data_IF_237220337317
#
_entry.id   IF_237220337317
#
_cell.length_a   1.000
_cell.length_b   1.000
_cell.length_c   1.000
_cell.angle_alpha   90.00
_cell.angle_beta   90.00
_cell.angle_gamma   90.00
#
_symmetry.space_group_name_H-M   'P 1'
#
loop_
_entity.id
_entity.type
_entity.pdbx_description
1 polymer ?
#
# COMPACT_ATOMS: atom_id res chain seq x y z
N UNK A 1 17.63 11.24 -4.69
CA UNK A 1 17.25 9.77 -5.04
C UNK A 1 18.97 9.06 -5.02
N UNK A 2 20.02 9.33 -5.50
CA UNK A 2 21.08 8.57 -5.51
C UNK A 2 21.52 8.54 -3.79
N UNK A 3 20.92 9.36 -2.97
CA UNK A 3 21.43 9.32 -1.48
C UNK A 3 20.25 8.35 -1.21
N UNK A 4 19.22 7.95 -1.86
CA UNK A 4 18.07 6.70 -1.15
C UNK A 4 18.87 5.58 -1.56
N UNK A 5 19.60 5.67 -2.94
CA UNK A 5 20.10 4.30 -3.14
C UNK A 5 21.46 3.68 -2.89
N UNK A 6 22.23 4.98 -2.29
CA UNK A 6 22.93 4.19 -1.00
C UNK A 6 22.65 3.83 0.14
N UNK A 7 21.40 4.71 0.46
CA UNK A 7 21.03 4.54 2.12
C UNK A 7 20.46 2.57 1.86
N UNK A 8 19.56 2.62 0.90
CA UNK A 8 19.10 1.29 0.49
C UNK A 8 20.94 0.23 0.33
N UNK A 9 21.46 0.77 0.22
CA UNK A 9 22.86 -0.17 -0.11
C UNK A 9 23.50 -0.36 1.61
N UNK A 10 23.36 0.48 2.40
CA UNK A 10 23.89 0.46 3.87
C UNK A 10 22.90 -0.52 4.19
N UNK A 11 21.36 -0.71 4.05
CA UNK A 11 20.63 -1.38 4.93
C UNK A 11 20.83 -2.90 4.53
N UNK A 12 21.18 -2.73 3.20
CA UNK A 12 21.74 -4.28 2.40
C UNK A 12 22.91 -5.09 2.72
N UNK A 13 23.73 -4.56 3.79
CA UNK A 13 24.73 -5.08 4.45
C UNK A 13 24.61 -5.04 5.74
N UNK A 14 23.23 -4.57 6.44
CA UNK A 14 23.30 -5.20 7.68
C UNK A 14 22.74 -6.81 8.28
N UNK A 15 22.85 -6.74 9.55
CA UNK A 15 22.38 -8.00 10.10
C UNK A 15 20.18 -8.17 9.57
N UNK A 16 19.95 -9.32 9.46
CA UNK A 16 19.00 -9.75 8.81
C UNK A 16 18.61 -8.51 7.30
N UNK A 17 19.48 -8.35 6.44
CA UNK A 17 19.64 -7.27 5.23
C UNK A 17 18.28 -7.15 4.90
N UNK A 18 17.82 -7.99 4.82
CA UNK A 18 16.19 -8.82 3.70
C UNK A 18 15.60 -7.71 4.44
N UNK A 19 15.15 -8.23 5.60
CA UNK A 19 13.94 -7.94 6.51
C UNK A 19 14.74 -6.12 7.06
N UNK A 20 15.64 -5.46 7.22
CA UNK A 20 15.85 -4.09 7.12
C UNK A 20 15.66 -3.43 6.09
N UNK A 21 16.35 -3.92 5.22
CA UNK A 21 15.80 -3.49 3.43
C UNK A 21 14.49 -3.33 3.17
N UNK A 22 13.20 -4.48 3.58
CA UNK A 22 12.53 -4.32 2.85
C UNK A 22 11.75 -3.32 3.85
N UNK A 23 11.38 -3.38 5.58
CA UNK A 23 10.81 -2.60 6.41
C UNK A 23 10.99 -1.16 5.69
N UNK A 24 12.64 -0.71 5.66
CA UNK A 24 12.81 0.51 5.52
C UNK A 24 12.40 1.43 4.00
N UNK A 25 12.18 0.17 3.18
CA UNK A 25 11.63 0.64 1.94
C UNK A 25 9.92 0.96 2.28
N UNK A 26 9.62 -0.09 2.90
CA UNK A 26 7.69 0.12 2.94
C UNK A 26 7.99 1.17 4.17
N UNK A 27 8.57 1.64 4.84
CA UNK A 27 8.48 3.01 5.40
C UNK A 27 8.04 4.25 4.79
N UNK A 28 9.08 4.06 3.61
CA UNK A 28 8.78 5.32 2.22
C UNK A 28 8.36 5.10 1.41
N UNK A 29 7.18 4.56 1.52
CA UNK A 29 6.04 4.24 0.62
C UNK A 29 6.75 3.67 -1.02
N UNK A 30 7.65 1.89 -0.77
CA UNK A 30 8.18 1.45 -1.70
C UNK A 30 7.49 -0.01 -1.44
N UNK A 31 6.43 -0.21 -2.21
CA UNK A 31 5.91 -1.58 -1.74
C UNK A 31 7.12 -2.42 -2.46
N UNK A 32 7.72 -3.19 -1.75
CA UNK A 32 8.51 -4.42 -2.73
C UNK A 32 7.90 -6.18 -2.31
N UNK A 33 7.91 -7.00 -3.26
CA UNK A 33 7.61 -8.39 -2.73
C UNK A 33 6.22 -8.26 -1.84
N UNK A 34 5.87 -7.64 -1.42
CA UNK A 34 4.52 -7.63 -0.76
C UNK A 34 4.42 -6.02 -0.10
N UNK A 35 3.49 -5.50 0.55
CA UNK A 35 2.90 -4.80 0.92
C UNK A 35 2.26 -4.84 2.44
N UNK A 36 2.13 -4.25 3.42
CA UNK A 36 1.43 -4.04 4.46
C UNK A 36 0.84 -2.91 4.69
N UNK A 37 -0.65 -2.97 4.97
CA UNK A 37 -1.73 -1.94 4.87
C UNK A 37 -1.93 -1.84 6.03
N UNK A 38 -2.72 -0.68 6.74
CA UNK A 38 -3.48 -0.80 7.73
C UNK A 38 -5.41 -0.96 7.45
N UNK A 39 -5.96 -2.38 7.98
CA UNK A 39 -7.36 -1.99 7.27
C UNK A 39 -7.97 -2.60 8.23
N UNK A 40 -9.21 -1.68 8.18
CA UNK A 40 -10.49 -2.87 9.15
C UNK A 40 -10.63 -4.07 8.93
N UNK A 41 -10.68 -5.02 10.32
CA UNK A 41 -10.82 -6.21 10.48
C UNK A 41 -12.28 -6.59 11.10
N UNK A 42 -12.67 -7.49 9.48
CA UNK A 42 -14.42 -7.69 9.34
C UNK A 42 -14.71 -8.83 9.73
N UNK A 43 -13.74 -9.38 11.22
CA UNK A 43 -13.84 -10.28 11.97
C UNK A 43 -13.67 -9.64 13.31
N UNK A 44 -13.40 -8.75 13.31
CA UNK A 44 -13.61 -7.95 14.87
C UNK A 44 -14.56 -6.57 15.06
N UNK A 45 -14.43 -6.02 15.88
CA UNK A 45 -14.96 -4.65 16.33
C UNK A 45 -14.73 -4.06 15.06
N UNK A 46 -15.78 -3.16 14.91
CA UNK A 46 -15.50 -2.24 13.53
C UNK A 46 -14.77 -1.25 13.71
N UNK A 47 -13.79 -1.12 14.80
CA UNK A 47 -12.79 -0.03 14.59
C UNK A 47 -11.36 -0.60 14.76
N UNK A 48 -11.52 -2.25 14.85
CA UNK A 48 -9.49 -2.48 15.18
C UNK A 48 -8.92 -2.50 13.64
N UNK A 49 -8.38 -1.63 13.81
CA UNK A 49 -7.35 -1.81 12.58
C UNK A 49 -6.09 -2.74 12.90
N UNK A 50 -5.96 -3.49 11.91
CA UNK A 50 -5.31 -4.69 11.85
C UNK A 50 -4.32 -4.34 10.38
N UNK A 51 -2.75 -4.57 10.71
CA UNK A 51 -2.11 -4.94 9.40
C UNK A 51 -2.46 -5.87 8.75
N UNK A 52 -2.61 -5.67 7.18
CA UNK A 52 -2.94 -6.17 6.05
C UNK A 52 -1.67 -6.43 5.42
N UNK A 53 -1.37 -8.25 4.70
CA UNK A 53 -0.34 -8.18 4.11
C UNK A 53 -0.50 -8.42 2.46
N UNK A 54 -0.02 -7.98 1.83
CA UNK A 54 -1.01 -8.20 0.34
C UNK A 54 0.09 -8.12 -1.12
N UNK A 55 -0.09 -8.93 -1.78
CA UNK A 55 1.15 -9.10 -2.55
C UNK A 55 1.44 -7.69 -3.41
N UNK A 56 2.85 -7.76 -3.44
CA UNK A 56 3.27 -6.36 -4.45
C UNK A 56 4.07 -6.73 -4.94
N UNK A 57 4.90 -5.63 -5.21
CA UNK A 57 6.19 -5.54 -6.03
C UNK A 57 6.87 -5.54 -7.77
N UNK A 58 5.60 -5.76 -8.33
CA UNK A 58 5.52 -5.73 -9.77
C UNK A 58 5.96 -4.56 -10.57
N UNK A 59 6.57 -4.68 -12.01
CA UNK A 59 6.56 -3.38 -12.19
C UNK A 59 6.25 -3.12 -13.21
N UNK A 60 5.16 -4.14 -14.09
CA UNK A 60 4.21 -4.20 -14.85
C UNK A 60 2.98 -4.23 -14.57
N UNK A 61 1.95 -3.71 -14.57
CA UNK A 61 0.80 -3.33 -14.06
C UNK A 61 0.03 -4.68 -13.71
N UNK A 62 0.24 -5.85 -14.57
CA UNK A 62 -0.86 -6.89 -14.65
C UNK A 62 0.62 -7.96 -14.82
N UNK A 63 0.33 -9.37 -13.79
CA UNK A 63 1.01 -10.42 -13.82
C UNK A 63 0.94 -11.16 -14.95
N UNK A 64 0.25 -10.99 -16.33
CA UNK A 64 0.05 -11.18 -17.77
C UNK A 64 0.96 -10.77 -18.44
N UNK A 65 1.23 -9.81 -18.48
CA UNK A 65 2.01 -8.72 -19.03
C UNK A 65 3.48 -9.47 -18.96
N UNK A 66 3.79 -9.98 -18.37
CA UNK A 66 5.16 -11.03 -18.02
C UNK A 66 5.40 -11.81 -19.23
N UNK A 67 4.07 -12.72 -19.57
CA UNK A 67 4.44 -13.56 -20.60
C UNK A 67 4.10 -12.88 -22.06
N UNK A 68 4.08 -12.12 -22.41
CA UNK A 68 4.29 -10.90 -23.42
C UNK A 68 5.74 -10.81 -23.55
N UNK A 69 6.22 -11.44 -24.73
CA UNK A 69 7.69 -11.21 -25.18
C UNK A 69 8.06 -10.22 -25.88
N UNK A 70 6.85 -9.09 -26.26
CA UNK A 70 7.27 -7.99 -26.88
C UNK A 70 7.32 -6.48 -25.54
N UNK A 71 6.47 -6.86 -24.84
CA UNK A 71 5.94 -6.06 -23.42
C UNK A 71 7.57 -6.38 -22.56
N UNK A 72 7.93 -7.96 -22.14
CA UNK A 72 8.82 -8.57 -21.47
C UNK A 72 10.00 -7.44 -22.14
N UNK A 73 10.24 -7.98 -23.34
CA UNK A 73 12.12 -7.35 -23.77
C UNK A 73 11.82 -5.66 -24.19
N UNK A 74 10.67 -4.91 -24.12
CA UNK A 74 10.55 -3.96 -24.11
C UNK A 74 11.22 -3.14 -22.76
N UNK A 75 10.72 -3.93 -21.47
CA UNK A 75 10.51 -3.95 -19.86
C UNK A 75 11.70 -3.76 -19.36
N UNK A 76 12.74 -4.83 -19.58
CA UNK A 76 13.92 -5.27 -19.85
C UNK A 76 14.86 -4.05 -20.02
N UNK A 77 14.73 -3.46 -21.13
CA UNK A 77 15.71 -2.25 -21.72
C UNK A 77 15.12 -1.32 -21.02
N UNK A 78 14.11 -1.15 -20.47
CA UNK A 78 13.74 0.08 -19.22
C UNK A 78 14.74 -0.25 -18.19
N UNK A 79 14.38 -1.36 -17.70
CA UNK A 79 15.26 -1.82 -16.25
C UNK A 79 17.01 -1.67 -16.55
N UNK A 80 17.26 -2.10 -17.70
CA UNK A 80 18.93 -1.87 -18.13
C UNK A 80 19.52 -0.51 -18.11
N UNK A 81 18.41 0.03 -18.48
CA UNK A 81 18.70 1.76 -18.52
C UNK A 81 18.71 2.50 -17.17
N UNK A 82 18.19 1.73 -16.33
CA UNK A 82 17.66 2.48 -14.66
C UNK A 82 19.19 1.89 -14.26
N UNK A 83 19.20 0.52 -14.30
CA UNK A 83 20.28 -0.22 -13.02
C UNK A 83 21.88 0.33 -13.97
N UNK A 84 21.84 0.91 -15.02
CA UNK A 84 23.22 1.27 -15.57
C UNK A 84 23.91 1.85 -14.97
N UNK A 85 23.25 3.09 -13.75
CA UNK A 85 24.11 4.18 -12.91
C UNK A 85 23.98 3.14 -11.36
N UNK A 86 23.11 1.87 -11.29
CA UNK A 86 23.37 1.51 -9.78
C UNK A 86 24.20 -0.50 -9.75
N UNK A 87 24.51 -0.16 -11.00
CA UNK A 87 24.37 -1.86 -11.30
C UNK A 87 23.45 -2.97 -10.46
N UNK A 88 23.34 -3.95 -12.15
CA UNK A 88 23.03 -5.38 -11.43
C UNK A 88 22.65 -5.76 -13.01
N UNK A 89 21.84 -6.65 -13.43
CA UNK A 89 21.35 -7.38 -14.50
C UNK A 89 20.12 -7.21 -15.28
N UNK A 90 19.67 -6.38 -15.70
CA UNK A 90 18.32 -6.21 -16.12
C UNK A 90 17.55 -7.64 -15.86
N UNK A 91 18.55 -8.65 -17.04
CA UNK A 91 17.19 -10.03 -17.21
C UNK A 91 17.21 -10.27 -15.85
N UNK A 92 18.05 -10.44 -15.44
CA UNK A 92 18.15 -11.31 -14.07
C UNK A 92 16.75 -10.94 -13.29
N UNK A 93 16.67 -9.21 -12.83
CA UNK A 93 15.57 -8.56 -12.53
C UNK A 93 14.12 -8.95 -13.14
N UNK A 94 14.26 -8.63 -14.12
CA UNK A 94 12.60 -8.97 -14.81
C UNK A 94 12.59 -10.56 -14.86
N UNK A 95 13.83 -11.38 -15.07
CA UNK A 95 13.19 -12.83 -14.75
C UNK A 95 12.83 -13.17 -13.61
N UNK A 96 13.17 -12.59 -12.14
CA UNK A 96 12.68 -12.37 -10.87
C UNK A 96 11.34 -12.34 -10.83
N UNK A 97 11.10 -10.97 -11.45
CA UNK A 97 9.92 -10.33 -11.50
C UNK A 97 8.65 -11.35 -12.32
N UNK A 98 9.07 -11.92 -13.52
CA UNK A 98 8.39 -12.99 -14.26
C UNK A 98 7.93 -13.99 -12.97
N UNK A 99 8.88 -14.72 -12.34
CA UNK A 99 9.09 -15.55 -11.72
C UNK A 99 7.31 -15.20 -10.17
N UNK A 100 8.02 -13.84 -10.00
CA UNK A 100 7.15 -13.01 -8.85
C UNK A 100 5.97 -13.14 -9.50
N UNK A 101 5.46 -12.55 -10.44
CA UNK A 101 4.45 -12.24 -10.91
C UNK A 101 3.22 -13.85 -10.88
N UNK A 102 3.94 -14.53 -11.18
CA UNK A 102 3.30 -16.37 -11.35
C UNK A 102 2.94 -16.85 -10.02
N UNK A 103 3.11 -15.99 -9.31
CA UNK A 103 2.73 -16.55 -7.80
C UNK A 103 1.35 -15.61 -6.68
N UNK A 104 1.12 -14.65 -7.70
CA UNK A 104 -0.07 -13.65 -7.74
C UNK A 104 -1.54 -14.54 -7.82
N UNK A 105 -2.06 -14.05 -6.70
CA UNK A 105 -3.39 -15.11 -7.20
C UNK A 105 -3.96 -14.21 -7.76
N UNK A 106 -5.05 -15.04 -8.33
CA UNK A 106 -5.93 -14.28 -9.87
C UNK A 106 -6.99 -13.20 -9.59
N UNK A 107 -6.78 -12.13 -10.53
CA UNK A 107 -7.55 -11.01 -9.62
C UNK A 107 -8.97 -11.09 -9.35
N UNK A 108 -9.54 -12.07 -9.69
CA UNK A 108 -11.09 -12.24 -9.58
C UNK A 108 -11.16 -12.94 -7.73
N UNK A 109 -9.73 -13.64 -7.00
CA UNK A 109 -9.52 -14.01 -5.77
C UNK A 109 -9.18 -12.80 -4.98
N UNK A 110 -8.56 -12.27 -5.63
CA UNK A 110 -7.86 -10.72 -5.10
C UNK A 110 -9.32 -9.77 -4.21
N UNK A 111 -9.80 -9.63 -5.43
CA UNK A 111 -11.45 -8.88 -5.24
C UNK A 111 -12.26 -9.36 -4.13
N UNK A 112 -12.18 -10.57 -4.00
CA UNK A 112 -12.88 -11.47 -2.96
C UNK A 112 -12.85 -11.04 -1.60
N UNK A 113 -13.28 -10.50 -0.45
CA UNK A 113 -13.26 -10.41 0.45
C UNK A 113 -13.15 -11.37 1.40
N UNK A 114 -13.91 -12.61 1.32
CA UNK A 114 -14.21 -13.75 1.74
C UNK A 114 -12.55 -14.87 1.41
N UNK A 115 -12.44 -14.64 0.31
CA UNK A 115 -11.34 -15.46 -0.07
C UNK A 115 -9.54 -14.47 0.47
N UNK A 116 -9.92 -13.31 0.82
CA UNK A 116 -8.72 -12.38 1.09
C UNK A 116 -8.50 -12.63 2.58
N UNK A 117 -9.61 -13.06 3.24
CA UNK A 117 -9.34 -13.22 4.81
C UNK A 117 -9.07 -14.47 5.52
N UNK A 118 -7.74 -14.15 5.59
CA UNK A 118 -6.99 -15.17 6.56
C UNK A 118 -6.22 -14.35 7.77
N UNK A 119 -6.83 -14.83 8.91
CA UNK A 119 -6.57 -13.76 9.86
C UNK A 119 -5.33 -15.03 10.61
N UNK A 120 -3.88 -14.46 10.65
CA UNK A 120 -2.74 -15.20 11.68
C UNK A 120 -2.44 -14.75 12.76
N UNK A 121 -2.00 -15.38 13.61
CA UNK A 121 -0.91 -14.27 14.87
C UNK A 121 0.61 -14.31 14.05
N UNK A 122 1.12 -13.29 14.61
CA UNK A 122 2.20 -13.25 14.12
C UNK A 122 3.47 -14.18 14.22
N UNK A 123 3.19 -15.14 15.26
CA UNK A 123 4.22 -15.92 15.38
C UNK A 123 3.74 -17.29 14.32
N UNK A 124 2.87 -17.44 14.06
CA UNK A 124 1.83 -18.32 12.49
C UNK A 124 2.81 -17.63 11.28
N UNK A 125 2.40 -16.56 11.18
CA UNK A 125 3.15 -15.53 9.70
C UNK A 125 4.84 -16.10 10.22
N UNK A 126 5.63 -15.74 10.89
CA UNK A 126 6.64 -15.96 10.90
C UNK A 126 7.63 -18.24 10.49
N UNK A 127 6.15 -18.14 10.83
CA UNK A 127 6.54 -19.77 10.21
C UNK A 127 5.99 -20.09 8.58
N UNK A 128 5.00 -19.27 8.78
CA UNK A 128 4.80 -19.44 6.96
C UNK A 128 5.99 -18.63 5.80
N UNK A 129 6.44 -17.24 6.35
CA UNK A 129 6.95 -17.02 5.50
C UNK A 129 8.34 -16.38 6.36
N UNK A 130 9.34 -16.82 6.42
CA UNK A 130 10.42 -16.98 7.80
C UNK A 130 11.46 -16.31 7.10
N UNK A 131 11.36 -15.86 5.80
CA UNK A 131 12.19 -14.79 4.78
C UNK A 131 12.04 -13.23 5.51
N UNK A 132 11.44 -13.03 6.12
CA UNK A 132 11.31 -11.66 6.85
C UNK A 132 11.18 -11.89 8.60
N UNK A 133 12.13 -11.37 9.48
CA UNK A 133 11.70 -11.05 10.96
C UNK A 133 10.57 -10.13 11.11
N UNK A 134 9.31 -11.34 11.20
CA UNK A 134 8.25 -10.71 11.15
C UNK A 134 8.01 -9.55 12.59
N UNK A 135 8.38 -9.48 13.68
CA UNK A 135 8.63 -8.47 15.07
C UNK A 135 9.32 -7.51 15.03
N UNK A 136 10.40 -7.61 13.95
CA UNK A 136 11.39 -6.52 13.78
C UNK A 136 10.78 -5.72 12.84
N UNK A 137 10.13 -6.56 11.95
CA UNK A 137 9.33 -5.62 10.31
C UNK A 137 8.37 -5.04 10.82
N UNK A 138 7.22 -5.43 12.06
CA UNK A 138 5.76 -4.50 12.37
C UNK A 138 6.56 -3.74 13.46
N UNK A 139 7.71 -3.94 14.03
CA UNK A 139 7.93 -3.07 15.18
C UNK A 139 8.27 -1.51 14.36
N UNK A 140 9.43 -1.72 12.98
CA UNK A 140 9.28 -0.58 12.69
C UNK A 140 8.15 -0.04 12.12
N UNK A 141 7.19 -0.29 11.52
CA UNK A 141 5.65 0.70 11.16
C UNK A 141 4.97 0.56 12.38
N UNK A 142 5.08 0.30 13.55
CA UNK A 142 4.04 -0.02 14.89
C UNK A 142 4.93 0.08 16.03
N UNK A 143 5.22 1.02 16.29
CA UNK A 143 6.73 1.19 17.44
C UNK A 143 6.04 1.09 19.06
N UNK A 144 4.57 1.48 18.64
CA UNK A 144 4.15 1.82 20.27
C UNK A 144 3.23 0.29 20.39
N UNK A 145 2.99 -0.28 19.69
CA UNK A 145 1.99 -1.66 19.71
C UNK A 145 2.30 -2.86 18.96
N UNK A 146 3.42 -3.60 19.46
CA UNK A 146 3.63 -4.86 18.29
C UNK A 146 1.88 -5.55 18.21
N UNK A 147 1.03 -5.45 16.48
CA UNK A 147 0.69 -6.46 16.58
C UNK A 147 0.35 -7.66 16.65
N UNK A 148 -0.23 -8.57 17.72
CA UNK A 148 -0.44 -10.10 17.77
C UNK A 148 -1.05 -10.60 16.10
N UNK A 149 -1.98 -10.40 15.46
CA UNK A 149 -2.57 -10.43 14.54
C UNK A 149 -2.57 -9.31 13.55
N UNK A 150 -2.62 -10.21 12.19
CA UNK A 150 -2.27 -9.85 11.08
C UNK A 150 -3.30 -10.33 10.42
N UNK A 151 -3.61 -10.00 8.75
CA UNK A 151 -4.51 -10.39 8.20
C UNK A 151 -3.44 -10.78 6.87
N UNK A 152 -3.53 -11.61 5.74
CA UNK A 152 -3.03 -12.11 5.20
C UNK A 152 -4.19 -12.20 4.09
N UNK A 153 -3.66 -11.83 2.79
CA UNK A 153 -4.57 -11.83 1.50
C UNK A 153 -4.70 -13.14 0.61
N UNK A 154 -2.88 -13.68 0.89
CA UNK A 154 -3.05 -14.84 0.43
C UNK A 154 -1.56 -15.49 1.06
N UNK A 155 -1.91 -16.55 1.94
CA UNK A 155 -1.08 -17.15 2.39
C UNK A 155 -0.02 -18.34 1.69
N UNK A 156 -0.95 -19.06 0.67
CA UNK A 156 -0.25 -19.22 -0.85
C UNK A 156 0.63 -18.44 -1.49
N UNK A 157 0.33 -17.06 -1.63
CA UNK A 157 1.77 -16.21 -2.02
C UNK A 157 2.24 -16.21 -1.63
N UNK A 158 2.70 -16.11 -0.23
CA UNK A 158 3.80 -15.56 1.15
C UNK A 158 4.64 -16.83 1.11
N UNK A 159 4.24 -18.21 1.34
CA UNK A 159 4.73 -19.23 1.02
C UNK A 159 5.84 -19.73 0.03
N UNK A 160 4.96 -19.43 -1.32
CA UNK A 160 5.48 -19.64 -2.66
C UNK A 160 6.59 -18.78 -2.86
N UNK A 161 6.44 -17.16 -2.37
CA UNK A 161 7.38 -16.03 -2.00
C UNK A 161 8.82 -16.67 -1.46
N UNK A 162 8.55 -17.20 -0.08
CA UNK A 162 9.63 -17.60 0.74
C UNK A 162 10.61 -18.71 0.01
N UNK A 163 9.85 -19.49 -0.76
CA UNK A 163 10.62 -20.38 -1.59
C UNK A 163 11.19 -19.63 -3.08
N UNK A 164 10.61 -18.92 -3.42
CA UNK A 164 11.13 -18.05 -4.92
C UNK A 164 12.53 -17.43 -3.89
N UNK A 165 12.39 -16.58 -3.37
CA UNK A 165 13.77 -15.88 -2.49
C UNK A 165 14.65 -16.83 -1.76
N UNK A 166 14.34 -18.03 -1.17
CA UNK A 166 15.18 -19.15 -0.66
C UNK A 166 16.48 -19.96 -2.08
N UNK A 167 15.87 -19.36 -3.53
CA UNK A 167 16.62 -19.84 -4.79
C UNK A 167 16.91 -18.60 -5.65
N UNK A 168 16.63 -17.68 -5.02
CA UNK A 168 17.25 -16.09 -5.44
C UNK A 168 18.46 -16.07 -5.48
N UNK A 169 19.58 -15.43 -6.57
CA UNK A 169 20.88 -15.04 -5.66
C UNK A 169 20.56 -13.24 -5.41
N UNK A 170 21.43 -13.42 -4.07
CA UNK A 170 21.41 -11.99 -3.29
C UNK A 170 21.57 -10.63 -4.05
N UNK A 171 22.21 -10.89 -5.02
CA UNK A 171 22.94 -10.05 -6.42
C UNK A 171 21.43 -9.74 -6.91
N UNK A 172 20.78 -10.32 -7.44
CA UNK A 172 19.32 -10.56 -8.02
C UNK A 172 18.38 -9.61 -7.39
N UNK A 173 18.24 -9.97 -6.20
CA UNK A 173 17.86 -9.64 -5.19
C UNK A 173 18.01 -8.24 -4.59
N UNK A 174 18.83 -7.27 -4.58
CA UNK A 174 19.75 -6.47 -3.99
C UNK A 174 19.32 -5.55 -5.58
N UNK A 175 19.28 -6.35 -6.87
CA UNK A 175 18.83 -5.25 -8.04
C UNK A 175 17.36 -5.37 -8.48
N UNK A 176 16.79 -6.11 -7.92
CA UNK A 176 15.15 -5.67 -8.14
C UNK A 176 14.93 -4.60 -7.41
N UNK A 177 15.80 -4.94 -5.69
CA UNK A 177 15.34 -3.68 -5.06
C UNK A 177 15.46 -2.32 -5.24
N UNK A 178 16.45 -2.05 -5.69
CA UNK A 178 17.21 -0.83 -6.32
C UNK A 178 16.39 -0.32 -7.53
N UNK A 179 15.62 -1.52 -8.43
CA UNK A 179 15.18 -0.85 -9.76
C UNK A 179 13.71 -0.79 -9.04
N UNK A 180 12.76 -1.35 -7.99
CA UNK A 180 11.55 -0.56 -7.04
C UNK A 180 11.99 0.56 -6.97
N UNK A 181 13.37 0.80 -6.53
CA UNK A 181 12.98 2.24 -6.20
C UNK A 181 13.47 3.33 -7.11
N UNK A 182 13.82 3.32 -7.78
CA UNK A 182 14.20 4.20 -9.40
C UNK A 182 12.86 3.96 -10.05
N UNK A 183 12.31 3.01 -10.44
CA UNK A 183 10.51 3.03 -10.83
C UNK A 183 9.67 3.82 -10.48
N UNK A 184 9.57 3.63 -9.53
CA UNK A 184 8.74 3.93 -7.85
C UNK A 184 9.05 5.93 -7.82
N UNK A 185 10.28 5.87 -7.87
CA UNK A 185 11.01 7.70 -7.40
C UNK A 185 10.97 8.22 -8.87
N UNK A 186 11.56 7.64 -9.95
CA UNK A 186 12.11 8.37 -11.15
C UNK A 186 11.15 9.04 -11.53
N UNK A 187 9.45 8.64 -11.44
CA UNK A 187 8.59 10.14 -12.13
C UNK A 187 8.67 11.02 -11.56
N UNK A 188 9.26 11.18 -10.21
CA UNK A 188 9.53 13.12 -9.45
C UNK A 188 10.72 13.43 -9.96
N UNK A 189 11.51 12.77 -10.16
CA UNK A 189 12.94 13.42 -10.85
C UNK A 189 12.29 14.18 -12.55
N UNK A 190 12.76 15.41 -12.21
CA UNK A 190 13.02 16.68 -13.45
C UNK A 190 13.31 15.91 -14.65
N UNK A 191 12.65 16.42 -15.75
CA UNK A 191 12.74 15.82 -17.45
C UNK A 191 14.37 15.44 -18.02
N UNK A 192 15.18 16.25 -17.40
CA UNK A 192 16.23 16.29 -18.04
C UNK A 192 17.25 15.22 -17.28
N UNK A 193 16.61 14.45 -16.27
CA UNK A 193 17.27 13.60 -15.32
C UNK A 193 17.45 12.10 -15.71
N UNK A 194 18.59 11.80 -16.24
CA UNK A 194 18.15 10.50 -17.31
C UNK A 194 17.89 9.18 -16.44
N UNK A 195 18.20 9.50 -15.17
CA UNK A 195 17.97 7.85 -14.25
C UNK A 195 16.28 8.04 -13.69
N UNK A 196 15.31 9.56 -14.08
CA UNK A 196 14.07 8.79 -14.27
C UNK A 196 13.30 8.98 -15.70
N UNK A 197 13.93 8.44 -16.79
CA UNK A 197 13.48 8.54 -18.22
C UNK A 197 12.92 6.89 -17.83
N UNK A 198 12.81 6.19 -17.72
CA UNK A 198 12.68 4.17 -17.41
C UNK A 198 11.60 4.35 -16.76
N UNK A 199 11.32 5.47 -15.12
CA UNK A 199 10.18 5.53 -14.60
C UNK A 199 8.94 5.95 -14.83
N UNK A 200 9.34 7.45 -16.00
CA UNK A 200 8.33 7.77 -16.66
C UNK A 200 7.79 7.21 -17.97
N UNK A 201 8.33 6.39 -18.39
CA UNK A 201 8.43 5.54 -19.38
C UNK A 201 7.03 4.57 -19.08
N UNK A 202 7.47 4.02 -17.94
CA UNK A 202 6.21 2.61 -17.41
C UNK A 202 5.20 3.73 -16.58
N UNK A 203 5.17 4.78 -16.53
CA UNK A 203 4.27 5.69 -15.78
C UNK A 203 4.23 6.54 -15.73
N UNK A 204 2.50 7.60 -16.18
CA UNK A 204 2.73 9.07 -16.37
C UNK A 204 3.19 9.68 -15.29
N UNK A 205 4.14 10.75 -14.96
CA UNK A 205 4.28 11.66 -14.24
C UNK A 205 2.88 12.14 -13.73
N UNK A 206 2.79 11.60 -12.28
CA UNK A 206 1.54 12.55 -11.73
C UNK A 206 1.38 13.99 -11.61
N UNK A 207 0.27 14.54 -12.19
CA UNK A 207 -0.32 16.33 -12.12
C UNK A 207 -0.03 16.70 -10.95
N UNK A 208 0.55 18.16 -10.75
CA UNK A 208 0.66 18.83 -9.62
C UNK A 208 0.00 18.37 -8.52
N UNK A 209 -1.56 18.68 -9.33
CA UNK A 209 -2.91 18.66 -8.38
C UNK A 209 -3.15 17.21 -7.40
N UNK A 210 -2.64 16.16 -8.72
CA UNK A 210 -2.46 14.50 -8.11
C UNK A 210 -1.70 14.45 -6.88
N UNK A 211 -0.21 14.80 -7.05
CA UNK A 211 0.48 14.92 -6.16
C UNK A 211 0.26 15.61 -4.67
N UNK A 212 -0.45 16.79 -4.82
CA UNK A 212 -0.24 17.68 -4.08
C UNK A 212 -1.76 16.80 -3.22
N UNK A 213 -3.02 16.46 -4.12
CA UNK A 213 -4.55 15.40 -3.15
C UNK A 213 -3.84 14.44 -2.38
N UNK A 214 -2.50 13.80 -2.68
CA UNK A 214 -2.23 12.15 -2.11
C UNK A 214 -1.43 13.41 -1.12
N UNK A 215 -0.37 13.82 -1.40
CA UNK A 215 0.56 14.54 -0.36
C UNK A 215 -0.36 15.16 1.33
N UNK A 216 -1.73 16.17 0.70
CA UNK A 216 -2.23 16.84 1.56
C UNK A 216 -3.63 17.00 1.64
N UNK A 217 -3.95 15.27 1.44
CA UNK A 217 -5.38 15.23 1.28
C UNK A 217 -6.18 16.11 1.52
N UNK A 218 -6.10 16.48 3.34
CA UNK A 218 -7.20 16.60 4.55
C UNK A 218 -7.45 18.32 4.09
N UNK A 219 -6.25 18.83 3.65
CA UNK A 219 -6.08 20.30 2.97
C UNK A 219 -6.97 20.88 2.14
N UNK A 220 -6.69 19.94 0.98
CA UNK A 220 -6.81 20.08 -0.42
C UNK A 220 -8.59 19.42 0.19
N UNK A 221 -8.98 18.73 0.15
CA UNK A 221 -10.32 18.23 1.02
C UNK A 221 -10.98 19.39 1.57
N UNK A 222 -10.51 20.36 2.47
CA UNK A 222 -11.02 21.16 3.46
C UNK A 222 -11.34 22.48 1.87
N UNK A 223 -10.48 23.17 1.41
CA UNK A 223 -10.92 23.54 0.42
C UNK A 223 -11.87 23.46 -0.59
N UNK A 224 -11.45 22.19 -0.97
CA UNK A 224 -12.97 22.16 -1.84
C UNK A 224 -14.32 22.21 -1.23
N UNK A 225 -14.40 21.70 0.36
CA UNK A 225 -15.71 21.35 1.21
C UNK A 225 -15.90 23.00 0.70
N UNK A 226 -15.10 23.92 1.36
CA UNK A 226 -15.38 25.34 1.58
C UNK A 226 -15.80 26.18 0.45
N UNK A 227 -15.46 25.37 -0.95
CA UNK A 227 -15.69 26.20 -1.94
C UNK A 227 -16.88 25.77 -3.03
N UNK A 228 -16.87 24.37 -2.46
CA UNK A 228 -18.21 23.55 -3.00
C UNK A 228 -19.75 23.55 -2.31
N UNK A 229 -19.75 23.62 -0.48
CA UNK A 229 -20.26 23.97 0.26
C UNK A 229 -21.61 22.64 0.40
N UNK A 230 -21.05 21.48 0.18
CA UNK A 230 -22.07 20.38 0.00
C UNK A 230 -23.43 20.46 1.03
N UNK A 231 -24.48 19.86 0.68
CA UNK A 231 -25.66 20.01 0.75
C UNK A 231 -25.43 18.49 2.06
N UNK A 232 -24.81 18.58 3.12
CA UNK A 232 -24.73 17.56 4.16
C UNK A 232 -25.85 16.99 4.76
N UNK A 233 -27.06 18.36 4.82
CA UNK A 233 -27.81 17.76 5.76
C UNK A 233 -28.88 17.16 5.11
N UNK A 234 -29.04 17.26 3.13
CA UNK A 234 -30.12 16.79 2.24
C UNK A 234 -29.42 15.36 2.71
N UNK A 235 -28.33 14.59 2.23
CA UNK A 235 -27.20 13.57 2.16
C UNK A 235 -27.03 13.22 3.36
N UNK A 236 -27.51 13.65 4.77
CA UNK A 236 -27.57 12.82 6.43
C UNK A 236 -29.32 12.56 6.00
N UNK A 237 -30.24 13.06 5.72
CA UNK A 237 -31.56 12.87 5.64
C UNK A 237 -31.97 11.57 4.89
N UNK A 238 -31.16 11.27 3.78
CA UNK A 238 -31.08 10.56 2.95
C UNK A 238 -30.58 9.13 3.63
N UNK A 239 -29.47 9.20 4.00
CA UNK A 239 -29.05 8.20 4.60
C UNK A 239 -29.98 7.82 5.54
N UNK A 240 -30.26 8.20 6.60
CA UNK A 240 -30.94 8.43 7.91
C UNK A 240 -32.21 7.71 7.04
N UNK A 241 -32.97 7.94 6.09
CA UNK A 241 -34.39 7.57 5.60
C UNK A 241 -34.18 6.07 4.73
N UNK A 242 -32.64 5.85 4.27
CA UNK A 242 -32.22 4.50 3.65
C UNK A 242 -32.48 3.31 5.05
N UNK A 243 -31.05 3.94 6.07
CA UNK A 243 -31.32 3.28 7.30
C UNK A 243 -32.76 2.66 8.06
N UNK A 244 -33.43 4.01 8.28
CA UNK A 244 -34.91 3.35 8.31
C UNK A 244 -36.20 2.27 7.61
N UNK A 245 -36.13 2.46 6.40
CA UNK A 245 -36.19 1.60 5.33
C UNK A 245 -35.55 0.15 5.69
N UNK A 246 -34.07 0.27 5.67
CA UNK A 246 -33.57 -1.23 5.87
C UNK A 246 -33.73 -1.68 7.18
N UNK A 247 -33.84 -0.94 8.25
CA UNK A 247 -34.97 -1.53 9.78
C UNK A 247 -35.56 -1.88 10.11
N UNK A 248 -36.69 -1.51 9.33
CA UNK A 248 -38.26 -1.81 8.99
C UNK A 248 -38.35 -3.06 8.01
N UNK A 249 -37.28 -3.65 7.36
CA UNK A 249 -37.25 -4.34 6.38
C UNK A 249 -36.85 -5.66 6.75
N UNK A 250 -35.77 -5.82 8.20
CA UNK A 250 -35.05 -6.78 8.13
C UNK A 250 -36.21 -8.08 9.08
N UNK A 251 -37.17 -7.31 9.72
CA UNK A 251 -38.02 -8.55 10.35
C UNK A 251 -38.65 -9.74 9.34
N UNK A 252 -39.06 -8.67 8.22
CA UNK A 252 -39.74 -9.57 7.18
C UNK A 252 -38.97 -10.27 6.18
N UNK A 253 -37.23 -10.57 6.36
CA UNK A 253 -36.59 -11.27 5.13
C UNK A 253 -36.64 -12.75 5.81
N UNK A 254 -37.54 -13.97 5.21
CA UNK A 254 -37.60 -14.88 5.82
C UNK A 254 -36.38 -15.87 5.58
N UNK A 255 -35.22 -15.30 5.20
CA UNK A 255 -33.81 -16.13 5.10
C UNK A 255 -32.88 -15.71 6.20
N UNK A 256 -33.04 -14.50 7.07
CA UNK A 256 -32.31 -14.48 8.07
C UNK A 256 -32.58 -15.27 9.61
N UNK A 257 -32.30 -16.13 9.79
CA UNK A 257 -32.61 -16.29 11.37
C UNK A 257 -32.67 -15.33 12.29
N UNK A 258 -32.42 -15.67 13.84
CA UNK A 258 -32.59 -14.52 14.87
C UNK A 258 -31.56 -13.94 14.96
N UNK A 259 -30.31 -14.48 15.27
CA UNK A 259 -29.29 -13.99 15.32
C UNK A 259 -28.92 -13.33 14.29
N UNK A 260 -28.86 -13.46 13.44
CA UNK A 260 -28.21 -12.72 11.98
C UNK A 260 -28.81 -11.20 11.88
N UNK A 261 -30.47 -11.53 12.16
CA UNK A 261 -31.07 -10.24 12.12
C UNK A 261 -30.48 -9.12 13.25
N UNK A 262 -30.50 -10.50 14.73
CA UNK A 262 -29.96 -8.73 15.29
C UNK A 262 -28.18 -8.55 15.28
N UNK A 263 -27.48 -9.00 15.18
CA UNK A 263 -26.36 -8.59 14.27
C UNK A 263 -26.65 -7.72 12.78
N UNK A 264 -27.53 -7.97 11.85
CA UNK A 264 -27.67 -6.76 10.91
C UNK A 264 -28.07 -5.82 11.42
N UNK A 265 -29.13 -5.44 12.59
CA UNK A 265 -29.53 -4.80 12.78
C UNK A 265 -28.40 -3.93 14.01
N UNK A 266 -27.53 -4.29 14.53
CA UNK A 266 -26.63 -4.01 15.58
C UNK A 266 -25.55 -3.13 14.58
N UNK A 267 -25.31 -4.06 13.28
CA UNK A 267 -24.41 -3.28 11.98
C UNK A 267 -25.05 -1.81 11.55
N UNK A 268 -26.50 -2.00 11.31
CA UNK A 268 -26.99 -0.77 10.94
C UNK A 268 -27.13 0.40 11.42
N UNK A 269 -27.33 0.14 13.10
CA UNK A 269 -27.00 1.03 14.13
C UNK A 269 -25.93 2.09 14.35
N UNK A 270 -24.40 0.89 14.23
CA UNK A 270 -22.82 1.38 14.19
C UNK A 270 -22.30 2.23 13.20
N UNK A 271 -23.54 1.80 11.56
CA UNK A 271 -22.97 2.23 10.81
C UNK A 271 -22.97 4.24 11.02
N UNK A 272 -21.13 4.70 10.84
CA UNK A 272 -20.76 6.53 11.03
C UNK A 272 -21.07 6.79 9.39
N UNK A 273 -21.44 7.73 9.50
CA UNK A 273 -22.01 8.67 7.68
C UNK A 273 -20.73 9.79 8.11
N UNK A 274 -19.94 9.49 6.86
CA UNK A 274 -18.81 10.61 6.56
C UNK A 274 -19.71 11.67 5.24
N UNK A 275 -19.62 12.93 5.44
CA UNK A 275 -20.33 13.48 4.55
C UNK A 275 -19.51 14.58 4.49
N UNK A 276 -19.33 15.14 3.10
CA UNK A 276 -18.86 16.61 2.60
C UNK A 276 -17.34 15.92 3.17
N UNK A 277 -16.77 16.18 4.39
CA UNK A 277 -15.31 16.57 4.63
C UNK A 277 -15.30 15.13 5.73
N UNK A 278 -14.18 14.74 6.06
CA UNK A 278 -13.89 14.00 7.25
C UNK A 278 -13.67 14.84 8.46
N UNK A 279 -14.18 13.68 9.48
CA UNK A 279 -14.25 14.20 11.25
C UNK A 279 -12.70 14.14 11.68
N UNK A 280 -12.03 13.23 10.97
CA UNK A 280 -11.15 12.85 11.70
C UNK A 280 -9.87 12.99 10.58
N UNK A 281 -8.84 13.42 10.69
CA UNK A 281 -8.73 15.21 11.33
C UNK A 281 -10.19 15.80 11.20
N UNK A 282 -10.64 16.38 11.67
CA UNK A 282 -11.69 17.80 11.40
C UNK A 282 -11.76 18.72 10.27
N UNK A 283 -11.92 17.81 8.61
CA UNK A 283 -11.14 18.90 7.99
C UNK A 283 -11.69 20.29 7.82
N UNK A 284 -13.08 20.86 8.35
CA UNK A 284 -13.27 22.06 8.65
C UNK A 284 -12.61 22.90 9.87
N UNK A 285 -11.86 22.40 10.57
CA UNK A 285 -11.18 22.95 11.71
C UNK A 285 -9.39 23.28 11.14
N UNK A 286 -9.06 24.44 11.06
CA UNK A 286 -8.00 24.77 10.60
C UNK A 286 -7.05 24.28 11.80
N UNK A 287 -6.89 24.40 13.11
CA UNK A 287 -5.76 24.01 14.18
C UNK A 287 -5.93 22.16 14.15
N UNK A 288 -6.88 21.56 13.78
CA UNK A 288 -6.85 20.19 13.39
C UNK A 288 -6.24 19.73 12.08
N UNK A 289 -6.18 20.66 11.25
CA UNK A 289 -5.39 20.37 9.98
C UNK A 289 -3.96 20.59 10.33
N UNK A 290 -3.41 21.57 10.37
CA UNK A 290 -2.14 21.97 11.16
C UNK A 290 -1.34 21.39 11.70
N UNK A 291 -2.32 20.62 13.00
CA UNK A 291 -1.85 19.60 14.03
C UNK A 291 -1.84 18.42 13.39
N UNK A 292 -2.22 17.99 12.12
CA UNK A 292 -2.15 16.72 11.53
C UNK A 292 -1.04 16.90 10.62
N UNK A 293 -0.89 17.73 10.10
CA UNK A 293 0.69 17.93 9.21
C UNK A 293 1.61 18.60 10.44
N UNK A 294 1.43 19.07 11.38
CA UNK A 294 2.80 19.36 11.98
C UNK A 294 3.87 18.65 11.98
N UNK A 295 3.76 17.27 11.68
CA UNK A 295 5.17 16.31 11.94
C UNK A 295 5.60 16.37 9.90
N UNK A 296 4.78 16.96 9.21
CA UNK A 296 4.95 16.64 7.92
C UNK A 296 6.11 18.39 7.15
N UNK A 297 8.05 17.66 6.68
CA UNK A 297 7.95 18.79 6.78
C UNK A 297 8.42 18.95 5.33
N UNK A 298 7.79 20.48 4.62
CA UNK A 298 7.70 20.73 3.27
C UNK A 298 8.85 21.45 2.96
N UNK A 299 9.90 21.77 2.34
CA UNK A 299 11.71 22.38 1.90
C UNK A 299 10.89 22.75 0.40
N UNK A 300 12.50 23.22 0.02
CA UNK A 300 12.79 23.46 -2.16
C UNK A 300 12.93 22.34 -2.66
N UNK A 301 13.44 21.64 -2.10
CA UNK A 301 13.41 20.03 -2.86
C UNK A 301 12.18 19.21 -3.22
N UNK A 302 11.63 19.48 -4.27
CA UNK A 302 10.30 18.61 -4.89
C UNK A 302 10.22 17.44 -4.17
N UNK A 303 11.74 16.31 -4.65
CA UNK A 303 11.89 14.88 -4.24
C UNK A 303 11.90 14.58 -2.95
N UNK A 304 12.33 15.44 -1.77
CA UNK A 304 12.11 15.26 -0.83
C UNK A 304 10.96 15.91 0.19
N UNK A 305 10.69 16.51 -0.59
CA UNK A 305 8.82 16.75 -0.61
C UNK A 305 8.17 15.63 -0.57
N UNK A 306 8.13 14.69 -1.59
CA UNK A 306 7.22 13.93 -1.84
C UNK A 306 7.40 12.63 -0.96
N UNK A 307 8.80 12.48 -0.60
CA UNK A 307 9.33 11.50 0.06
C UNK A 307 9.13 11.56 2.11
N UNK A 308 8.87 12.71 2.30
CA UNK A 308 8.33 13.40 3.73
C UNK A 308 6.71 13.09 3.84
N UNK A 309 6.07 13.28 2.53
CA UNK A 309 4.60 13.23 2.23
C UNK A 309 4.29 11.62 2.82
N UNK A 310 5.36 11.13 1.40
CA UNK A 310 5.14 9.48 1.52
C UNK A 310 5.18 8.69 3.14
N UNK A 311 6.17 9.08 4.04
CA UNK A 311 6.61 8.62 5.37
C UNK A 311 5.65 9.16 6.38
N UNK A 312 4.49 10.10 6.31
CA UNK A 312 3.79 10.78 6.93
C UNK A 312 2.51 10.11 6.58
N UNK A 313 2.67 9.79 5.62
CA UNK A 313 1.02 8.72 4.91
C UNK A 313 1.35 7.69 5.52
N UNK A 314 2.35 7.19 6.50
CA UNK A 314 2.48 5.24 6.52
C UNK A 314 2.64 5.66 8.10
#
# INVERSE_FOLDING_TARGET
>A
LLDLLHELSRQLRAPNATTAAIAWLHARGFPVLFDAIIDGDPGRAPHAATPRIVPSGLGLRAPAAYDDNVTRRWYEALVREGLAHVGGDAREVVAFEHELARLYPPAAELADPAATYHPLLTADLQVLAPFVDWPSYLHAHSPRVLPHRVLVSSPTYLRQLAALLHRTPTHTLHAYLRWAVIRDAGTYLGPDVPLGRPARALQPTPSCMAALHAALGHMSGRLFAEHTQPDVRGVRRMIDAIRTAYTQRLPDLPWLDAAARADARAKLHGLQAHIGAPAQPDAMNADAIEAWYADLHIGDAHWANVLNARMHAH
#
